data_IF_265868908691
#
_entry.id   IF_265868908691
#
_cell.length_a   1.000
_cell.length_b   1.000
_cell.length_c   1.000
_cell.angle_alpha   90.00
_cell.angle_beta   90.00
_cell.angle_gamma   90.00
#
_symmetry.space_group_name_H-M   'P 1'
#
loop_
_entity.id
_entity.type
_entity.pdbx_description
1 polymer ?
#
# COMPACT_ATOMS: atom_id res chain seq x y z
N UNK A 1 -5.67 46.85 -40.94
CA UNK A 1 -6.20 46.07 -40.14
C UNK A 1 -5.07 45.38 -39.15
N UNK A 2 -5.17 45.90 -38.29
CA UNK A 2 -4.11 46.08 -36.50
C UNK A 2 -4.00 44.38 -36.33
N UNK A 3 -3.04 43.87 -36.17
CA UNK A 3 -2.75 42.38 -35.84
C UNK A 3 -2.52 42.64 -34.56
N UNK A 4 -3.53 41.41 -33.85
CA UNK A 4 -3.40 41.35 -32.02
C UNK A 4 -2.70 40.42 -32.08
N UNK A 5 -1.25 40.87 -31.47
CA UNK A 5 -0.14 39.60 -30.71
C UNK A 5 -0.54 38.95 -29.64
N UNK A 6 -1.50 37.53 -29.27
CA UNK A 6 -1.79 37.43 -28.26
C UNK A 6 -0.59 36.32 -27.89
N UNK A 7 0.43 37.20 -26.90
CA UNK A 7 1.61 36.39 -26.08
C UNK A 7 0.85 35.65 -24.95
N UNK A 8 0.55 34.22 -25.66
CA UNK A 8 0.29 32.80 -24.40
C UNK A 8 1.61 32.79 -23.32
N UNK A 9 1.32 33.58 -22.34
CA UNK A 9 2.33 33.54 -21.27
C UNK A 9 2.00 31.95 -21.07
N UNK A 10 3.07 31.19 -20.86
CA UNK A 10 3.00 29.73 -20.76
C UNK A 10 3.16 29.65 -18.90
N UNK A 11 2.32 30.14 -18.27
CA UNK A 11 2.35 29.50 -16.83
C UNK A 11 2.62 27.76 -16.54
N UNK A 12 4.40 27.88 -16.54
CA UNK A 12 4.78 26.62 -16.25
C UNK A 12 4.37 26.45 -15.00
N UNK A 13 3.38 25.43 -14.39
CA UNK A 13 3.09 25.39 -13.44
C UNK A 13 4.45 24.88 -12.83
N UNK A 14 5.13 24.75 -11.71
CA UNK A 14 5.74 24.02 -11.21
C UNK A 14 5.49 22.57 -10.90
N UNK A 15 6.03 21.22 -11.55
CA UNK A 15 5.76 20.02 -11.47
C UNK A 15 6.15 20.05 -9.86
N UNK A 16 5.01 19.86 -8.95
CA UNK A 16 5.34 18.93 -7.75
C UNK A 16 5.76 17.74 -8.31
N UNK A 17 7.21 17.51 -8.71
CA UNK A 17 7.45 16.13 -8.30
C UNK A 17 6.92 15.68 -6.68
N UNK A 18 5.98 15.30 -6.39
CA UNK A 18 5.89 14.53 -4.97
C UNK A 18 6.54 13.26 -4.73
N UNK A 19 7.50 13.32 -4.20
CA UNK A 19 8.42 12.44 -4.27
C UNK A 19 7.70 10.74 -3.35
N UNK A 20 7.10 10.40 -4.71
CA UNK A 20 6.53 8.73 -5.04
C UNK A 20 6.85 7.89 -4.43
N UNK A 21 6.85 7.10 -3.16
CA UNK A 21 7.88 6.37 -2.54
C UNK A 21 7.17 4.86 -3.21
N UNK A 22 8.13 4.66 -4.01
CA UNK A 22 7.33 2.83 -4.86
C UNK A 22 8.00 1.96 -4.07
N UNK A 23 7.44 0.25 -3.70
CA UNK A 23 7.88 -0.64 -3.85
C UNK A 23 7.33 -1.57 -4.92
N UNK A 24 8.49 -2.53 -5.20
CA UNK A 24 8.17 -3.99 -6.21
C UNK A 24 8.28 -5.20 -5.67
N UNK A 25 7.30 -6.06 -5.66
CA UNK A 25 7.34 -7.06 -5.94
C UNK A 25 8.88 -7.48 -5.61
N UNK A 26 8.99 -8.73 -4.94
CA UNK A 26 10.49 -9.68 -5.20
C UNK A 26 10.09 -10.88 -5.85
N UNK A 27 9.24 -11.42 -5.85
CA UNK A 27 8.47 -12.24 -6.79
C UNK A 27 6.91 -12.09 -7.47
N UNK A 28 6.56 -13.13 -8.22
CA UNK A 28 5.69 -13.12 -8.76
C UNK A 28 3.91 -13.49 -7.80
N UNK A 29 3.10 -12.40 -8.38
CA UNK A 29 2.05 -12.31 -7.66
C UNK A 29 0.64 -13.01 -8.32
N UNK A 30 -0.30 -13.18 -7.65
CA UNK A 30 -1.22 -13.71 -8.20
C UNK A 30 -2.38 -12.59 -9.30
N UNK A 31 -2.69 -12.54 -9.56
CA UNK A 31 -3.74 -11.88 -10.47
C UNK A 31 -4.61 -11.04 -9.48
N UNK A 32 -4.35 -9.56 -10.15
CA UNK A 32 -5.47 -8.41 -9.18
C UNK A 32 -4.53 -8.09 -8.47
N UNK A 33 -3.17 -8.60 -7.91
CA UNK A 33 -2.85 -7.59 -7.30
C UNK A 33 -1.44 -6.67 -8.16
N UNK A 34 -1.35 -5.60 -7.48
CA UNK A 34 -0.37 -5.02 -8.26
C UNK A 34 1.36 -5.03 -8.08
N UNK A 35 1.60 -5.65 -9.19
CA UNK A 35 3.50 -6.01 -8.82
C UNK A 35 4.59 -4.63 -8.39
N UNK A 36 3.65 -2.85 -8.02
CA UNK A 36 4.41 -2.22 -7.79
C UNK A 36 3.52 -1.09 -7.21
N UNK A 37 3.40 -1.10 -5.87
CA UNK A 37 2.83 -0.29 -5.11
C UNK A 37 3.57 1.17 -4.95
N UNK A 38 2.74 2.25 -4.87
CA UNK A 38 2.90 3.59 -4.74
C UNK A 38 2.71 4.51 -3.94
N UNK A 39 3.35 5.07 -2.40
CA UNK A 39 2.61 5.63 -1.94
C UNK A 39 3.25 6.95 -1.97
N UNK A 40 2.42 8.68 -1.79
CA UNK A 40 2.69 9.59 -1.77
C UNK A 40 2.81 9.64 -0.14
N UNK A 41 2.22 9.92 0.49
CA UNK A 41 2.04 9.76 2.21
C UNK A 41 1.24 8.91 2.91
N UNK A 42 2.00 8.77 3.90
CA UNK A 42 1.20 7.46 4.98
C UNK A 42 1.29 8.16 6.50
N UNK A 43 -0.63 8.31 6.78
CA UNK A 43 -0.80 8.77 7.84
C UNK A 43 -1.29 7.51 8.93
N UNK A 44 -0.85 7.68 10.32
CA UNK A 44 -1.89 7.06 11.06
C UNK A 44 -3.39 7.79 11.51
N UNK A 45 -4.17 7.33 11.43
CA UNK A 45 -5.37 8.38 12.15
C UNK A 45 -5.41 8.25 13.88
N UNK A 46 -5.91 9.26 14.29
CA UNK A 46 -5.73 9.76 15.59
C UNK A 46 -6.30 8.86 16.77
N UNK A 47 -7.17 7.75 16.13
CA UNK A 47 -7.44 6.61 17.16
C UNK A 47 -6.85 5.12 16.99
N UNK A 48 -5.58 5.95 16.16
CA UNK A 48 -4.43 4.59 15.87
C UNK A 48 -5.22 3.19 15.54
N UNK A 49 -6.17 3.24 14.59
CA UNK A 49 -6.81 2.00 14.06
C UNK A 49 -6.60 1.85 12.89
N UNK A 50 -6.44 2.82 12.05
CA UNK A 50 -6.61 2.68 10.35
C UNK A 50 -5.08 3.69 10.14
N UNK A 51 -4.64 2.94 9.10
CA UNK A 51 -3.53 3.56 8.35
C UNK A 51 -3.96 3.97 7.04
N UNK A 52 -3.33 5.18 6.73
CA UNK A 52 -3.99 5.80 5.40
C UNK A 52 -2.77 6.16 4.93
N UNK A 53 -3.02 5.49 3.60
CA UNK A 53 -2.12 5.69 2.16
C UNK A 53 -2.61 6.19 1.30
N UNK A 54 -2.02 7.08 0.96
CA UNK A 54 -2.26 8.02 -0.08
C UNK A 54 -1.36 7.64 -1.06
N UNK A 55 -1.95 8.16 -2.48
CA UNK A 55 -1.49 7.89 -3.61
C UNK A 55 -2.33 7.95 -4.76
N UNK A 56 -1.67 8.41 -5.60
CA UNK A 56 -2.54 8.49 -7.51
C UNK A 56 -2.97 7.52 -7.93
N UNK A 57 -2.09 6.06 -7.78
CA UNK A 57 -2.41 5.08 -8.99
C UNK A 57 -3.48 4.03 -7.98
N UNK A 58 -3.73 4.54 -7.47
CA UNK A 58 -4.86 3.65 -6.56
C UNK A 58 -4.58 2.04 -6.71
N UNK A 59 -3.29 1.90 -6.99
CA UNK A 59 -2.34 0.54 -6.61
C UNK A 59 -2.00 -0.03 -5.23
N UNK A 60 -2.59 0.68 -4.35
CA UNK A 60 -3.07 0.51 -2.59
C UNK A 60 -4.64 0.88 -2.66
N UNK A 61 -5.25 -0.34 -1.36
CA UNK A 61 -6.49 0.86 -0.59
C UNK A 61 -5.85 1.80 -0.12
N UNK A 62 -7.01 2.17 -0.03
CA UNK A 62 -6.64 3.73 0.59
C UNK A 62 -6.48 3.77 2.30
N UNK A 63 -7.32 2.69 2.98
CA UNK A 63 -7.02 2.52 4.55
C UNK A 63 -6.77 0.86 4.74
N UNK A 64 -5.87 0.73 5.43
CA UNK A 64 -5.56 -0.63 5.78
C UNK A 64 -5.77 -0.05 7.69
N UNK A 65 -6.34 -1.74 8.24
CA UNK A 65 -6.84 -1.79 9.57
C UNK A 65 -5.47 -1.91 10.35
N UNK A 66 -5.35 -1.26 11.45
CA UNK A 66 -4.19 -1.45 12.25
C UNK A 66 -4.61 -2.74 13.67
N UNK A 67 -3.74 -3.72 12.90
CA UNK A 67 -3.95 -5.35 14.01
C UNK A 67 -2.99 -5.31 15.13
N UNK A 68 -1.98 -4.23 15.07
CA UNK A 68 -0.84 -4.28 15.74
C UNK A 68 -0.58 -2.92 16.47
N UNK A 69 -0.50 -2.23 17.79
CA UNK A 69 0.80 -1.48 18.22
C UNK A 69 1.66 -1.56 19.26
N UNK A 70 2.53 -1.14 19.16
CA UNK A 70 3.55 -1.24 20.66
C UNK A 70 4.51 -0.39 20.36
N UNK A 71 3.81 0.46 21.90
CA UNK A 71 4.60 1.98 22.27
C UNK A 71 6.13 1.69 22.90
N UNK A 72 6.98 2.42 23.03
CA UNK A 72 8.04 2.39 23.22
C UNK A 72 8.41 3.40 23.79
N UNK A 73 7.91 4.59 23.77
CA UNK A 73 7.84 6.00 24.60
C UNK A 73 6.81 7.22 24.23
N UNK A 74 6.39 8.35 24.40
CA UNK A 74 5.68 8.96 23.62
C UNK A 74 5.64 9.43 22.36
N UNK A 75 6.97 9.62 22.30
CA UNK A 75 7.22 9.68 20.76
C UNK A 75 7.28 9.23 19.54
N UNK A 76 7.40 7.53 20.01
CA UNK A 76 7.41 6.16 19.21
C UNK A 76 6.71 5.39 19.18
N UNK A 77 5.92 5.41 18.64
CA UNK A 77 4.63 3.87 18.40
C UNK A 77 5.16 3.15 16.74
N UNK A 78 5.12 1.74 17.28
CA UNK A 78 5.56 0.78 16.34
C UNK A 78 3.85 0.45 15.67
N UNK A 79 3.85 -0.13 14.33
CA UNK A 79 2.39 -0.62 14.06
C UNK A 79 2.14 -1.25 12.68
N UNK A 80 1.45 -2.60 12.83
CA UNK A 80 1.10 -3.69 12.12
C UNK A 80 -0.10 -3.21 11.64
N UNK A 81 -0.12 -2.83 10.56
CA UNK A 81 -1.86 -3.01 9.04
C UNK A 81 -2.02 -3.73 8.44
N UNK A 82 -2.74 -4.43 8.19
CA UNK A 82 -3.79 -4.73 7.05
C UNK A 82 -4.60 -4.54 6.53
N UNK A 83 -4.77 -4.74 4.83
CA UNK A 83 -5.84 -4.83 4.19
C UNK A 83 -6.02 -5.58 2.89
N UNK A 84 -7.10 -5.78 2.80
CA UNK A 84 -7.87 -6.96 1.48
C UNK A 84 -7.06 -6.36 0.21
N UNK A 85 -6.60 -6.59 -1.13
CA UNK A 85 -6.05 -6.72 -2.01
C UNK A 85 -7.21 -7.63 -2.89
N UNK A 86 -7.00 -8.64 -3.03
CA UNK A 86 -8.48 -9.61 -3.16
C UNK A 86 -8.18 -10.74 -1.97
N UNK A 87 -9.95 -11.16 -2.18
CA UNK A 87 -10.66 -11.65 -1.54
C UNK A 87 -12.00 -12.17 -2.37
N UNK A 88 -11.12 -13.73 -3.30
CA UNK A 88 -12.17 -14.34 -4.02
C UNK A 88 -11.80 -15.62 -3.22
N UNK A 89 -13.05 -15.54 -1.71
CA UNK A 89 -13.44 -17.00 -1.42
C UNK A 89 -14.83 -17.46 -1.89
N UNK A 90 -15.08 -18.92 -2.43
CA UNK A 90 -16.49 -19.21 -2.70
C UNK A 90 -17.06 -19.97 -1.91
N UNK A 91 -17.92 -19.50 -1.30
CA UNK A 91 -18.82 -20.35 -0.38
C UNK A 91 -19.37 -21.52 -0.93
N UNK A 92 -18.78 -22.76 -1.35
CA UNK A 92 -18.80 -23.86 -2.25
C UNK A 92 -17.47 -24.74 -2.47
N UNK A 93 -17.68 -25.84 -2.71
CA UNK A 93 -16.04 -26.57 -2.91
C UNK A 93 -15.78 -25.88 -4.42
N UNK A 94 -14.18 -25.41 -4.32
CA UNK A 94 -13.27 -24.99 -5.68
C UNK A 94 -12.65 -23.77 -5.04
N UNK A 95 -12.52 -23.14 -6.00
CA UNK A 95 -10.86 -22.50 -5.72
C UNK A 95 -11.09 -21.43 -4.77
N UNK A 96 -10.18 -20.45 -3.85
CA UNK A 96 -9.76 -19.95 -2.77
C UNK A 96 -8.46 -19.28 -2.97
N UNK A 97 -9.11 -18.26 -3.34
CA UNK A 97 -7.86 -17.17 -3.03
C UNK A 97 -7.75 -15.43 -2.70
N UNK A 98 -6.73 -15.31 -1.10
CA UNK A 98 -7.03 -14.06 -0.78
C UNK A 98 -5.44 -13.68 -0.50
N UNK A 99 -5.07 -12.63 -0.77
CA UNK A 99 -3.76 -11.53 -1.29
C UNK A 99 -4.26 -10.29 0.22
N UNK A 100 -3.44 -10.26 1.29
CA UNK A 100 -3.45 -9.26 1.91
C UNK A 100 -2.28 -8.19 1.90
N UNK A 101 -2.10 -7.01 1.68
CA UNK A 101 -1.26 -6.00 1.80
C UNK A 101 -1.28 -5.86 3.38
N UNK A 102 0.04 -6.31 3.94
CA UNK A 102 0.61 -5.88 5.25
C UNK A 102 1.77 -4.99 5.59
N UNK A 103 1.67 -4.01 6.09
CA UNK A 103 2.22 -2.79 6.33
C UNK A 103 2.69 -2.62 7.76
N UNK A 104 3.85 -2.86 7.78
CA UNK A 104 4.50 -2.67 9.16
C UNK A 104 5.62 -1.03 8.83
N UNK A 105 5.42 -0.43 10.20
CA UNK A 105 6.51 0.72 10.41
C UNK A 105 6.58 1.25 11.97
N UNK A 106 6.95 2.36 11.80
CA UNK A 106 7.10 3.55 12.97
C UNK A 106 6.88 4.65 12.58
N UNK A 107 6.11 5.29 13.79
CA UNK A 107 5.83 6.47 13.82
C UNK A 107 6.60 7.45 14.69
N UNK A 108 7.35 8.52 13.94
CA UNK A 108 8.64 9.08 14.95
C UNK A 108 8.16 10.47 14.77
N UNK A 109 7.92 11.38 16.09
CA UNK A 109 7.40 12.63 16.40
C UNK A 109 5.78 12.57 15.73
N UNK A 110 5.14 11.68 15.18
CA UNK A 110 4.00 11.58 14.74
C UNK A 110 3.75 11.78 13.05
N UNK A 111 5.26 11.36 12.45
CA UNK A 111 5.61 11.18 11.24
C UNK A 111 5.72 10.00 11.03
N UNK A 112 5.10 8.93 9.88
CA UNK A 112 5.40 8.16 9.29
C UNK A 112 6.94 8.39 8.03
N UNK A 113 7.32 7.82 7.71
CA UNK A 113 8.42 7.76 6.11
C UNK A 113 8.03 6.35 6.12
N UNK A 114 7.47 6.95 4.45
CA UNK A 114 7.59 5.50 3.78
C UNK A 114 8.26 4.81 3.42
N UNK A 115 9.79 5.57 3.19
CA UNK A 115 10.86 4.57 3.14
C UNK A 115 10.67 3.88 3.85
N UNK A 116 10.87 3.95 4.93
CA UNK A 116 11.45 3.34 6.02
C UNK A 116 10.23 1.83 6.66
N UNK A 117 8.87 1.65 5.72
CA UNK A 117 8.29 0.65 6.28
C UNK A 117 8.09 -0.38 5.11
N UNK A 118 8.14 -1.47 6.17
CA UNK A 118 8.15 -2.89 5.63
C UNK A 118 6.77 -3.49 5.11
N UNK A 119 6.63 -3.66 3.82
CA UNK A 119 5.43 -3.98 3.50
C UNK A 119 5.87 -5.14 2.79
N UNK A 120 4.42 -5.96 2.66
CA UNK A 120 4.81 -7.40 1.83
C UNK A 120 3.49 -7.60 1.64
N UNK A 121 3.26 -8.92 1.21
CA UNK A 121 1.64 -9.65 0.77
C UNK A 121 1.53 -10.64 1.51
N UNK A 122 0.81 -11.31 2.67
CA UNK A 122 0.44 -12.49 2.19
C UNK A 122 -0.62 -12.99 1.66
N UNK A 123 -0.14 -14.04 0.41
CA UNK A 123 -1.18 -14.82 0.09
C UNK A 123 -1.54 -16.03 0.61
N UNK A 124 -2.92 -16.67 0.13
CA UNK A 124 -3.86 -17.62 0.67
C UNK A 124 -4.24 -18.26 -0.29
N UNK A 125 -3.93 -19.18 -0.83
CA UNK A 125 -4.75 -19.69 -2.34
C UNK A 125 -4.92 -21.35 -2.06
N UNK A 126 -5.99 -22.34 -2.17
CA UNK A 126 -6.40 -23.34 -2.30
C UNK A 126 -7.45 -23.44 -3.55
N UNK A 127 -7.30 -24.85 -4.24
CA UNK A 127 -7.98 -25.46 -5.22
C UNK A 127 -9.86 -26.09 -4.64
N UNK A 128 -9.69 -26.24 -3.24
CA UNK A 128 -10.71 -27.11 -2.92
C UNK A 128 -10.85 -26.32 -1.68
N UNK A 129 -11.60 -25.16 -1.00
CA UNK A 129 -11.93 -24.69 -0.21
C UNK A 129 -12.69 -25.44 1.19
N UNK A 130 -13.36 -26.60 0.45
CA UNK A 130 -13.97 -27.36 1.61
C UNK A 130 -13.53 -28.67 2.24
N UNK A 131 -12.01 -28.91 1.27
CA UNK A 131 -11.42 -30.03 1.42
C UNK A 131 -10.16 -29.90 2.09
N UNK A 132 -9.01 -28.74 1.15
CA UNK A 132 -7.91 -28.53 1.51
C UNK A 132 -7.80 -27.22 2.08
N UNK A 133 -6.13 -27.12 3.36
CA UNK A 133 -5.92 -26.28 3.88
C UNK A 133 -5.16 -25.36 2.93
N UNK A 134 -5.36 -24.20 2.51
CA UNK A 134 -4.69 -22.89 2.16
C UNK A 134 -3.45 -23.24 2.20
N UNK A 135 -2.54 -23.20 0.89
CA UNK A 135 -0.96 -22.54 0.68
C UNK A 135 -1.11 -21.27 1.54
N UNK A 136 0.15 -20.62 2.13
CA UNK A 136 0.44 -19.62 2.14
C UNK A 136 1.53 -19.29 2.52
N UNK A 137 1.98 -18.30 1.89
CA UNK A 137 3.14 -17.86 1.54
C UNK A 137 3.48 -16.15 1.70
N UNK A 138 4.22 -15.39 1.86
CA UNK A 138 4.45 -14.04 2.49
C UNK A 138 5.73 -13.64 0.78
N UNK A 139 4.98 -12.70 0.02
CA UNK A 139 5.69 -11.86 -0.82
C UNK A 139 6.17 -10.48 -0.24
N UNK A 140 7.02 -10.69 -0.45
CA UNK A 140 7.70 -8.94 0.25
C UNK A 140 7.98 -8.17 -0.59
N UNK A 141 8.11 -6.84 -0.84
CA UNK A 141 8.25 -5.84 -1.53
C UNK A 141 9.17 -4.57 -1.20
N UNK A 142 10.55 -4.97 -2.40
CA UNK A 142 11.60 -4.15 -2.07
C UNK A 142 11.34 -2.66 -2.37
N UNK A 143 11.82 -1.49 -1.59
CA UNK A 143 11.93 -0.21 -2.09
C UNK A 143 12.67 -0.26 -3.85
N UNK A 144 11.98 0.62 -4.33
CA UNK A 144 12.93 1.57 -5.66
C UNK A 144 13.34 2.38 -5.28
N UNK A 145 15.05 2.24 -4.89
CA UNK A 145 15.86 3.20 -4.89
C UNK A 145 16.03 3.49 -6.46
N UNK A 146 15.95 4.88 -7.00
CA UNK A 146 16.29 5.11 -8.47
C UNK A 146 18.02 5.21 -8.78
#
# INVERSE_FOLDING_TARGET
MKSVVLAFVLLALPAFSQAQTCFRATAALPDGVASVLCVDKVLLTSDEKQLELVGQDYSVPAFLDVIHTSRHNEDKLNFKAQGALVDIWQSGCGDGLSAKLMVSGRTEYGEIYPQSLSVSVEVAETNDTCHSEPSKHTVPYALITE
#
